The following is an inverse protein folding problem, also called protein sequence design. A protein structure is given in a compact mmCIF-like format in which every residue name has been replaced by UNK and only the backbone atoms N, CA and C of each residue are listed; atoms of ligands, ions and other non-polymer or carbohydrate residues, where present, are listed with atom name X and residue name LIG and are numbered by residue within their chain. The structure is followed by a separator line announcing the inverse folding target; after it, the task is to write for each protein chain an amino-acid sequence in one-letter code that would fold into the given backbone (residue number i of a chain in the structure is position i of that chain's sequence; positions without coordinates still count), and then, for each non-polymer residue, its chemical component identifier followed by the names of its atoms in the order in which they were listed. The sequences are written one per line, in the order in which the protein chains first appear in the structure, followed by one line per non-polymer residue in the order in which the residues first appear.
data_IF_348605557814
#
_entry.id   IF_348605557814
#
_cell.length_a   1.000
_cell.length_b   1.000
_cell.length_c   1.000
_cell.angle_alpha   90.00
_cell.angle_beta   90.00
_cell.angle_gamma   90.00
#
_symmetry.space_group_name_H-M   'P 1'
#
loop_
_entity.id
_entity.type
_entity.pdbx_description
1 polymer ?
#
# COMPACT_ATOMS: atom_id res chain seq x y z
N UNK A 1 -18.43 -26.64 -9.44
CA UNK A 1 -16.97 -26.63 -9.12
C UNK A 1 -16.48 -25.39 -9.43
N UNK A 2 -16.38 -24.14 -8.76
CA UNK A 2 -15.58 -23.03 -9.29
C UNK A 2 -14.14 -22.67 -9.13
N UNK A 3 -13.34 -23.26 -10.17
CA UNK A 3 -12.15 -22.77 -10.10
C UNK A 3 -11.62 -21.23 -9.11
N UNK A 4 -11.09 -21.72 -8.17
CA UNK A 4 -10.48 -20.33 -7.72
C UNK A 4 -9.06 -20.11 -8.64
N UNK A 5 -9.16 -18.70 -9.72
CA UNK A 5 -7.73 -19.11 -9.87
C UNK A 5 -7.38 -17.82 -9.02
N UNK A 6 -6.27 -19.33 -8.53
CA UNK A 6 -5.04 -18.57 -7.11
C UNK A 6 -4.23 -17.92 -8.67
N UNK A 7 -4.02 -16.72 -8.06
CA UNK A 7 -2.81 -15.68 -8.77
C UNK A 7 -1.28 -16.09 -8.32
N UNK A 8 -1.15 -17.07 -8.14
CA UNK A 8 0.73 -17.32 -8.04
C UNK A 8 1.52 -16.00 -8.46
N UNK A 9 1.58 -14.89 -7.47
CA UNK A 9 2.65 -14.07 -7.96
C UNK A 9 4.59 -14.81 -7.91
N UNK A 10 4.49 -15.71 -9.07
CA UNK A 10 5.60 -16.04 -9.25
C UNK A 10 6.78 -15.27 -9.40
N UNK A 11 7.86 -15.13 -8.16
CA UNK A 11 9.01 -14.07 -8.67
C UNK A 11 10.02 -14.92 -9.36
N UNK A 12 9.58 -14.17 -10.95
CA UNK A 12 10.73 -14.68 -11.92
C UNK A 12 12.12 -13.97 -11.48
N UNK A 13 13.28 -14.74 -10.82
CA UNK A 13 13.92 -14.80 -10.68
C UNK A 13 15.37 -14.48 -11.83
N UNK A 14 14.79 -14.72 -13.07
CA UNK A 14 15.55 -14.43 -13.94
C UNK A 14 15.28 -13.27 -14.86
N UNK A 15 14.51 -12.68 -14.67
CA UNK A 15 13.75 -11.07 -15.08
C UNK A 15 13.27 -10.03 -14.31
N UNK A 16 15.32 -10.02 -13.88
CA UNK A 16 15.11 -8.90 -12.68
C UNK A 16 15.25 -7.45 -13.84
N UNK A 17 14.32 -7.06 -14.07
CA UNK A 17 14.28 -5.45 -14.34
C UNK A 17 15.03 -5.15 -13.30
N UNK A 18 16.22 -4.03 -14.15
CA UNK A 18 17.42 -3.58 -12.52
C UNK A 18 17.10 -2.84 -11.86
N UNK A 19 16.20 -2.85 -10.75
CA UNK A 19 15.11 -2.12 -9.86
C UNK A 19 14.39 -1.32 -9.89
N UNK A 20 13.14 -2.55 -9.44
CA UNK A 20 11.68 -1.49 -9.17
C UNK A 20 11.90 -0.86 -7.91
N UNK A 21 12.10 0.43 -8.56
CA UNK A 21 11.84 1.94 -7.31
C UNK A 21 10.98 2.05 -6.72
N UNK A 22 10.31 0.95 -6.71
CA UNK A 22 8.49 0.65 -6.02
C UNK A 22 7.53 1.62 -6.15
N UNK A 23 6.60 1.62 -5.50
CA UNK A 23 5.53 2.81 -5.62
C UNK A 23 5.62 3.71 -4.48
N UNK A 24 5.22 5.15 -4.41
CA UNK A 24 5.74 6.06 -3.76
C UNK A 24 3.92 6.97 -4.11
N UNK A 25 3.52 7.18 -2.60
CA UNK A 25 2.02 8.02 -2.75
C UNK A 25 3.02 9.29 -1.82
N UNK A 26 1.67 9.95 -2.17
CA UNK A 26 1.45 11.75 -1.27
C UNK A 26 0.82 11.00 0.34
N UNK A 27 1.13 11.14 1.29
CA UNK A 27 0.39 11.66 2.14
C UNK A 27 -0.32 12.86 2.17
N UNK A 28 -1.55 12.97 2.31
CA UNK A 28 -2.47 13.74 2.72
C UNK A 28 -3.45 13.77 3.73
N UNK A 29 -3.52 14.75 5.19
CA UNK A 29 -4.37 14.77 5.87
C UNK A 29 -5.48 15.69 5.70
N UNK A 30 -6.63 15.78 5.89
CA UNK A 30 -7.47 16.92 5.93
C UNK A 30 -8.75 16.47 6.88
N UNK A 31 -9.20 17.32 7.42
CA UNK A 31 -9.88 17.61 8.81
C UNK A 31 -10.92 18.80 8.51
N UNK A 32 -12.50 18.05 8.64
CA UNK A 32 -13.77 18.50 8.21
C UNK A 32 -14.00 18.42 9.28
N UNK A 33 -15.26 19.68 9.69
CA UNK A 33 -16.37 19.45 10.78
C UNK A 33 -17.88 18.92 10.20
N UNK A 34 -18.19 17.85 10.13
CA UNK A 34 -19.14 17.38 9.93
C UNK A 34 -20.77 18.29 10.09
N UNK A 35 -22.12 17.81 9.54
CA UNK A 35 -22.97 18.40 9.39
C UNK A 35 -23.87 18.37 11.00
N UNK A 36 -22.88 17.43 11.94
CA UNK A 36 -23.48 17.34 13.46
C UNK A 36 -22.18 17.98 14.38
N UNK A 37 -21.25 18.94 13.74
CA UNK A 37 -20.12 19.30 14.97
C UNK A 37 -19.52 18.19 15.21
N UNK A 38 -19.25 17.30 14.24
CA UNK A 38 -18.51 16.16 15.08
C UNK A 38 -17.17 16.60 13.86
N UNK A 39 -16.19 16.63 14.21
CA UNK A 39 -14.66 16.77 13.67
C UNK A 39 -14.54 15.41 12.74
N UNK A 40 -14.03 15.03 11.64
CA UNK A 40 -13.67 14.11 10.82
C UNK A 40 -12.22 14.34 10.64
N UNK A 41 -11.52 13.10 10.89
CA UNK A 41 -10.24 13.49 9.75
C UNK A 41 -10.13 12.61 8.70
N UNK A 42 -9.66 12.83 7.68
CA UNK A 42 -9.60 11.54 6.68
C UNK A 42 -7.78 11.78 5.87
N UNK A 43 -7.66 10.58 5.96
CA UNK A 43 -6.10 9.93 5.50
C UNK A 43 -6.31 9.59 4.39
N UNK A 44 -5.56 10.51 3.60
CA UNK A 44 -5.61 9.76 1.77
C UNK A 44 -3.81 9.41 1.39
N UNK A 45 -3.78 8.43 0.38
CA UNK A 45 -2.58 7.77 -0.49
C UNK A 45 -2.84 8.60 -1.75
N UNK A 46 -1.64 9.49 -2.23
CA UNK A 46 -2.28 9.64 -3.85
C UNK A 46 -0.80 9.26 -4.56
N UNK A 47 -1.50 8.21 -5.53
CA UNK A 47 0.04 8.02 -6.04
C UNK A 47 0.81 9.04 -6.77
N UNK A 48 2.20 8.97 -6.66
CA UNK A 48 3.28 9.77 -7.58
C UNK A 48 3.43 9.25 -8.46
N UNK A 49 3.15 8.93 -9.67
CA UNK A 49 3.21 7.96 -11.03
C UNK A 49 4.92 8.88 -11.40
N UNK A 50 5.00 10.00 -11.44
CA UNK A 50 6.77 10.12 -11.89
C UNK A 50 7.88 10.05 -11.01
N UNK A 51 7.77 9.87 -10.25
CA UNK A 51 9.33 8.88 -8.94
C UNK A 51 8.56 7.95 -9.06
N UNK A 52 7.28 6.66 -9.42
CA UNK A 52 6.97 5.64 -9.29
C UNK A 52 7.47 4.74 -10.12
N UNK A 53 7.65 3.49 -10.20
CA UNK A 53 7.93 2.49 -11.24
C UNK A 53 6.22 2.58 -12.32
N UNK A 54 6.08 2.39 -13.55
CA UNK A 54 5.53 2.23 -13.97
C UNK A 54 4.60 1.10 -13.87
N UNK A 55 4.58 0.26 -12.90
CA UNK A 55 4.18 -1.15 -12.44
C UNK A 55 4.91 -1.94 -13.34
N UNK A 56 5.47 -2.78 -12.28
CA UNK A 56 5.84 -4.03 -12.46
C UNK A 56 5.40 -5.59 -11.91
N UNK A 57 5.00 -6.84 -12.06
CA UNK A 57 4.26 -7.31 -11.39
C UNK A 57 4.00 -7.39 -9.90
N UNK A 58 5.41 -6.87 -9.16
CA UNK A 58 5.67 -6.85 -7.83
C UNK A 58 5.01 -5.92 -7.08
N UNK A 59 4.64 -4.66 -7.76
CA UNK A 59 4.06 -3.22 -7.67
C UNK A 59 2.51 -2.26 -8.19
N UNK A 60 2.41 -3.29 -9.78
CA UNK A 60 1.49 -2.72 -10.16
C UNK A 60 -0.35 -3.21 -9.56
N UNK A 61 -0.32 -3.89 -8.88
CA UNK A 61 -1.39 -4.89 -7.64
C UNK A 61 -1.83 -3.65 -7.31
N UNK A 62 -0.91 -2.96 -6.58
CA UNK A 62 -0.90 -1.95 -5.01
C UNK A 62 -1.96 -0.42 -5.64
N UNK A 63 -2.11 -0.07 -6.84
CA UNK A 63 -2.66 0.85 -6.82
C UNK A 63 -4.16 0.46 -7.19
N UNK A 64 -5.00 -0.92 -7.69
CA UNK A 64 -5.62 -1.31 -7.97
C UNK A 64 -6.26 -1.88 -6.71
N UNK A 65 -6.12 -2.60 -5.57
CA UNK A 65 -5.91 -3.13 -4.09
C UNK A 65 -6.25 -1.96 -3.35
N UNK A 66 -5.41 -0.27 -3.19
CA UNK A 66 -5.73 0.20 -2.33
C UNK A 66 -7.06 0.79 -2.63
N UNK A 67 -7.51 1.33 -4.06
CA UNK A 67 -8.50 1.73 -4.70
C UNK A 67 -9.91 0.86 -4.32
N UNK A 68 -9.80 -0.47 -4.20
CA UNK A 68 -10.88 -1.41 -3.75
C UNK A 68 -11.08 -1.54 -2.49
N UNK A 69 -9.75 -1.11 -1.37
CA UNK A 69 -9.67 -1.47 0.03
C UNK A 69 -9.48 -0.98 0.76
N UNK A 70 -9.18 0.51 0.29
CA UNK A 70 -8.86 2.09 0.93
C UNK A 70 -10.01 2.38 2.07
N UNK A 71 -10.77 2.02 2.22
CA UNK A 71 -12.13 1.94 2.90
C UNK A 71 -12.18 0.87 4.09
N UNK A 72 -11.34 0.46 4.09
CA UNK A 72 -11.54 -1.21 4.81
C UNK A 72 -10.19 -0.87 6.22
N UNK A 73 -11.52 -0.74 7.37
CA UNK A 73 -10.65 -0.67 8.76
C UNK A 73 -9.50 -1.40 8.79
N UNK A 74 -7.88 -0.79 9.00
CA UNK A 74 -6.84 -1.45 9.08
C UNK A 74 -6.15 -2.50 7.88
N UNK A 75 -6.57 -2.09 6.51
CA UNK A 75 -6.34 -2.18 5.59
C UNK A 75 -4.67 -1.20 5.14
N UNK A 76 -4.73 -0.14 5.60
CA UNK A 76 -3.80 0.57 5.45
C UNK A 76 -3.29 1.21 7.08
N UNK A 77 -2.18 1.58 7.42
CA UNK A 77 -2.08 1.40 9.05
C UNK A 77 -0.64 2.75 8.61
N UNK A 78 -0.96 4.01 9.33
CA UNK A 78 -0.09 5.72 9.06
C UNK A 78 0.72 5.54 10.32
N UNK A 79 2.18 5.97 10.44
CA UNK A 79 3.09 6.49 11.29
C UNK A 79 2.37 7.32 11.80
N UNK A 80 3.04 7.41 13.25
CA UNK A 80 2.28 8.28 14.15
C UNK A 80 2.89 9.53 14.34
N UNK A 81 4.24 9.38 13.39
CA UNK A 81 5.11 10.88 12.65
C UNK A 81 4.80 11.32 11.32
N UNK A 82 3.94 10.66 10.46
CA UNK A 82 3.86 11.38 9.28
C UNK A 82 2.52 12.45 8.86
N UNK A 83 3.05 13.58 8.20
CA UNK A 83 3.11 14.65 8.23
C UNK A 83 2.11 14.94 6.93
N UNK A 84 0.89 15.28 6.78
CA UNK A 84 0.27 15.94 5.23
C UNK A 84 1.82 16.73 4.60
N UNK A 85 1.48 16.13 3.61
CA UNK A 85 2.73 16.57 2.37
C UNK A 85 3.90 15.67 2.15
N UNK A 86 4.16 14.46 2.88
CA UNK A 86 4.85 13.44 2.88
C UNK A 86 5.08 12.59 1.55
N UNK A 87 6.28 12.13 1.40
CA UNK A 87 6.21 11.44 0.24
C UNK A 87 6.85 9.69 1.36
N UNK A 88 5.86 8.78 0.86
CA UNK A 88 5.71 7.44 1.42
C UNK A 88 5.47 6.26 0.82
N UNK A 89 6.20 5.34 0.82
CA UNK A 89 6.16 3.84 0.46
C UNK A 89 4.89 2.87 1.59
N UNK A 90 4.17 1.91 0.79
CA UNK A 90 3.75 1.16 1.34
C UNK A 90 4.35 -0.44 1.73
N UNK A 91 4.95 -0.88 3.00
CA UNK A 91 5.26 -1.81 3.60
C UNK A 91 4.33 -2.86 3.93
N UNK A 92 4.31 -4.14 2.95
CA UNK A 92 3.53 -5.53 3.57
C UNK A 92 4.22 -5.61 4.84
N UNK A 93 2.95 -5.87 6.30
CA UNK A 93 2.76 -5.93 7.51
C UNK A 93 2.44 -7.79 7.59
N UNK A 94 2.65 -8.46 8.14
CA UNK A 94 1.69 -9.70 8.10
C UNK A 94 1.78 -9.74 9.56
N UNK A 95 -0.06 -9.91 9.88
CA UNK A 95 -0.51 -10.11 10.34
C UNK A 95 -0.90 -11.68 11.62
N UNK A 96 -0.67 -12.68 10.42
CA UNK A 96 -0.95 -14.09 10.44
C UNK A 96 -0.23 -14.58 9.52
N UNK A 97 0.57 -16.01 9.69
CA UNK A 97 0.92 -16.92 8.70
C UNK A 97 0.20 -17.84 9.15
N UNK A 98 0.27 -18.65 7.96
CA UNK A 98 -0.10 -19.81 7.98
C UNK A 98 0.69 -20.88 8.40
N UNK A 99 0.10 -22.06 9.29
CA UNK A 99 0.90 -22.75 10.51
C UNK A 99 2.01 -23.95 9.12
N UNK A 100 1.02 -24.37 8.23
CA UNK A 100 2.08 -25.67 7.24
C UNK A 100 3.05 -24.64 6.55
N UNK A 101 2.41 -23.85 6.11
CA UNK A 101 3.57 -23.03 4.78
C UNK A 101 4.24 -22.17 5.33
N UNK A 102 4.03 -21.16 6.50
CA UNK A 102 4.56 -20.16 7.14
C UNK A 102 4.46 -18.70 6.35
N UNK A 103 3.68 -18.74 5.44
CA UNK A 103 3.42 -17.88 3.98
C UNK A 103 1.79 -16.92 4.95
N UNK A 104 2.35 -15.88 4.82
CA UNK A 104 1.07 -14.33 5.49
C UNK A 104 0.05 -14.80 5.09
N UNK A 105 -1.07 -14.92 5.59
CA UNK A 105 -2.78 -15.75 5.55
C UNK A 105 -3.32 -13.78 6.24
N UNK A 106 -2.56 -13.15 6.68
CA UNK A 106 -3.59 -11.71 6.66
C UNK A 106 -2.42 -10.87 7.04
N UNK A 107 -2.75 -9.86 6.01
CA UNK A 107 -1.43 -8.54 6.34
C UNK A 107 -2.27 -7.32 5.97
N UNK A 108 -1.69 -6.35 6.91
CA UNK A 108 -1.91 -5.17 6.46
C UNK A 108 -0.70 -4.08 5.46
N UNK A 109 -1.18 -2.96 4.93
CA UNK A 109 0.08 -2.14 4.55
C UNK A 109 0.42 -0.89 5.95
N UNK A 110 1.67 -0.99 5.94
CA UNK A 110 2.43 0.24 6.44
C UNK A 110 2.76 1.26 5.62
N UNK A 111 2.26 2.50 5.85
CA UNK A 111 2.78 3.72 5.20
C UNK A 111 4.09 4.74 6.07
N UNK A 112 5.25 4.13 5.57
CA UNK A 112 6.54 4.51 6.33
C UNK A 112 6.73 5.70 4.76
N UNK A 113 7.59 6.82 5.68
CA UNK A 113 8.27 8.00 4.75
C UNK A 113 9.34 7.22 4.15
N UNK A 114 9.12 7.71 2.89
CA UNK A 114 10.03 7.21 1.48
C UNK A 114 11.10 8.44 1.46
N UNK A 115 12.57 8.07 1.40
CA UNK A 115 13.68 8.61 0.79
C UNK A 115 13.75 8.50 -0.46
N UNK A 116 13.28 9.45 -1.77
CA UNK A 116 13.50 8.76 -2.99
C UNK A 116 14.67 9.12 -3.59
N UNK A 117 15.53 8.18 -3.89
CA UNK A 117 16.70 8.64 -3.97
C UNK A 117 16.90 9.35 -5.60
N UNK A 118 17.06 10.57 -5.59
CA UNK A 118 17.39 11.56 -6.86
C UNK A 118 18.01 11.33 -7.66
#
# INVERSE_FOLDING_TARGET
MRGKHDMEILVNEKGVQDDCIGRFFRYTEAGFTGKNGRFVQTRELRPLKSISCPGCAECAGLDEELAARASEKGFVQFGPMLQSGDTVTLLQVPISRDRETGRPKVWFYEAILANPTT
#
